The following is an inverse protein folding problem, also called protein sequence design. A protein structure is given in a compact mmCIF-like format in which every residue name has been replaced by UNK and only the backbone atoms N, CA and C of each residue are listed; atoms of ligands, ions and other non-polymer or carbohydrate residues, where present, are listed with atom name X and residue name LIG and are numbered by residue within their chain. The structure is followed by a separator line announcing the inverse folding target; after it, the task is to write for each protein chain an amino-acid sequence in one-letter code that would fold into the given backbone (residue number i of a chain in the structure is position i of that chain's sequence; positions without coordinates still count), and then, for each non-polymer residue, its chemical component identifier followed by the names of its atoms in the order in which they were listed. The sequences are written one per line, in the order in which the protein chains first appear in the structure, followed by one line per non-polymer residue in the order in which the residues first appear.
data_IF_728004607470
#
_entry.id   IF_728004607470
#
_cell.length_a   1.000
_cell.length_b   1.000
_cell.length_c   1.000
_cell.angle_alpha   90.00
_cell.angle_beta   90.00
_cell.angle_gamma   90.00
#
_symmetry.space_group_name_H-M   'P 1'
#
loop_
_entity.id
_entity.type
_entity.pdbx_description
1 polymer ?
#
# COMPACT_ATOMS: atom_id res chain seq x y z
N UNK A 1 -14.30 -10.62 17.02
CA UNK A 1 -14.19 -9.65 15.72
C UNK A 1 -12.41 -8.55 16.44
N UNK A 2 -11.79 -8.46 15.18
CA UNK A 2 -10.45 -7.69 15.44
C UNK A 2 -10.67 -6.00 15.64
N UNK A 3 -10.13 -5.33 16.15
CA UNK A 3 -10.35 -3.68 16.22
C UNK A 3 -8.40 -3.94 15.34
N UNK A 4 -8.61 -3.06 14.47
CA UNK A 4 -7.37 -3.01 13.64
C UNK A 4 -7.31 -1.54 13.44
N UNK A 5 -6.37 -0.87 13.54
CA UNK A 5 -5.46 0.35 13.02
C UNK A 5 -4.58 0.33 11.93
N UNK A 6 -5.31 1.03 10.62
CA UNK A 6 -4.21 1.06 9.54
C UNK A 6 -3.40 2.34 9.20
N UNK A 7 -1.94 2.30 8.97
CA UNK A 7 -1.94 3.50 8.57
C UNK A 7 -1.10 3.94 6.97
N UNK A 8 -1.07 4.57 6.19
CA UNK A 8 -0.41 4.21 5.25
C UNK A 8 0.28 6.31 4.72
N UNK A 9 1.40 6.09 4.64
CA UNK A 9 2.08 7.26 4.05
C UNK A 9 3.31 6.74 2.96
N UNK A 10 3.01 5.96 2.16
CA UNK A 10 4.10 5.21 1.42
C UNK A 10 3.86 5.97 0.29
N UNK A 11 3.12 6.87 -0.21
CA UNK A 11 2.73 7.85 -1.15
C UNK A 11 2.85 9.12 -0.82
N UNK A 12 2.51 9.95 -1.82
CA UNK A 12 2.14 11.61 -1.14
C UNK A 12 0.93 11.80 -0.48
N UNK A 13 -0.31 10.64 -0.72
CA UNK A 13 -1.32 10.32 0.43
C UNK A 13 -0.39 9.98 1.65
N UNK A 14 -1.44 10.76 2.37
CA UNK A 14 -1.32 10.24 4.01
C UNK A 14 -2.88 9.83 4.33
N UNK A 15 -3.15 8.64 4.95
CA UNK A 15 -3.91 7.92 5.45
C UNK A 15 -3.67 7.09 6.44
N UNK A 16 -5.19 7.16 6.83
CA UNK A 16 -5.76 6.45 8.52
C UNK A 16 -6.50 5.73 8.22
N UNK A 17 -7.36 4.63 8.86
CA UNK A 17 -8.45 4.03 8.70
C UNK A 17 -8.33 2.97 10.36
N UNK A 18 -9.81 2.99 10.89
CA UNK A 18 -9.66 2.16 12.35
C UNK A 18 -11.02 1.14 11.75
N UNK A 19 -10.90 -0.42 11.69
CA UNK A 19 -11.87 -1.18 11.84
C UNK A 19 -12.22 -1.53 13.13
N UNK A 20 -13.40 -1.05 13.60
CA UNK A 20 -14.00 -1.28 14.74
C UNK A 20 -15.69 -1.74 15.29
N UNK A 21 -15.92 -2.57 15.74
CA UNK A 21 -17.34 -2.97 15.37
C UNK A 21 -17.59 -3.41 14.52
N UNK A 22 -16.49 -4.01 13.42
CA UNK A 22 -17.32 -4.65 12.00
C UNK A 22 -17.12 -3.15 11.00
N UNK A 23 -16.86 -1.79 11.42
CA UNK A 23 -17.14 -0.07 10.91
C UNK A 23 -15.76 -0.34 10.46
N UNK A 24 -15.78 0.47 9.04
CA UNK A 24 -14.14 1.10 8.87
C UNK A 24 -14.54 2.86 8.61
N UNK A 25 -13.79 3.44 9.57
CA UNK A 25 -13.98 4.87 9.98
C UNK A 25 -12.68 5.01 9.13
N UNK A 26 -12.12 6.01 8.14
CA UNK A 26 -10.77 6.47 7.31
C UNK A 26 -10.76 8.14 7.17
N UNK A 27 -9.38 8.41 7.08
CA UNK A 27 -9.28 9.87 6.50
C UNK A 27 -8.50 9.92 5.76
N UNK A 28 -8.35 10.53 5.09
CA UNK A 28 -7.30 10.57 3.17
C UNK A 28 -6.87 12.08 3.60
N UNK A 29 -5.89 12.31 3.17
CA UNK A 29 -5.36 14.04 2.48
C UNK A 29 -3.83 13.57 1.92
N UNK A 30 -3.89 13.91 0.22
CA UNK A 30 -2.87 14.55 -0.32
C UNK A 30 -1.72 15.66 0.31
N UNK A 31 -1.03 15.01 0.55
CA UNK A 31 -0.21 15.70 1.73
C UNK A 31 1.42 15.02 1.45
N UNK A 32 2.18 15.61 0.84
CA UNK A 32 3.68 15.19 0.23
C UNK A 32 4.43 15.66 1.19
N UNK A 33 4.46 16.62 1.78
CA UNK A 33 5.69 17.57 2.69
C UNK A 33 5.17 17.43 4.56
N UNK A 34 3.88 17.09 4.92
CA UNK A 34 3.96 17.36 6.04
C UNK A 34 3.27 15.90 6.99
N UNK A 35 3.44 14.52 6.22
CA UNK A 35 3.18 13.25 7.04
C UNK A 35 3.58 13.08 8.28
N UNK A 36 4.68 13.59 9.25
CA UNK A 36 4.92 13.61 10.29
C UNK A 36 4.10 14.31 10.87
N UNK A 37 3.32 15.91 10.19
CA UNK A 37 2.62 16.57 11.04
C UNK A 37 0.99 15.81 10.86
N UNK A 38 0.74 15.27 9.93
CA UNK A 38 -0.54 14.52 9.80
C UNK A 38 -0.83 13.32 10.21
N UNK A 39 -0.12 12.74 10.37
CA UNK A 39 -0.53 11.14 11.30
C UNK A 39 -1.11 11.01 12.40
N UNK A 40 -0.52 11.39 13.05
CA UNK A 40 -1.17 11.72 14.21
C UNK A 40 -2.07 12.41 14.96
N UNK A 41 -2.42 13.79 14.48
CA UNK A 41 -3.32 14.17 14.42
C UNK A 41 -4.72 13.15 13.71
N UNK A 42 -4.60 12.58 12.31
CA UNK A 42 -5.38 12.06 12.08
C UNK A 42 -5.76 10.38 12.46
N UNK A 43 -4.80 10.27 13.15
CA UNK A 43 -4.84 8.72 14.55
C UNK A 43 -5.90 9.39 15.09
N UNK A 44 -5.43 10.02 16.06
CA UNK A 44 -6.37 10.93 16.85
C UNK A 44 -8.16 11.18 16.59
N UNK A 45 -8.40 11.92 15.35
CA UNK A 45 -9.49 12.04 14.99
C UNK A 45 -9.95 10.97 14.90
N UNK A 46 -9.74 9.72 13.93
CA UNK A 46 -10.38 8.71 13.70
C UNK A 46 -10.77 7.59 15.19
N UNK A 47 -10.07 7.64 15.92
CA UNK A 47 -10.29 7.28 17.53
C UNK A 47 -11.53 7.96 18.34
N UNK A 48 -11.36 9.24 17.97
CA UNK A 48 -12.46 9.89 18.76
C UNK A 48 -13.54 9.75 18.21
N UNK A 49 -14.05 9.39 17.19
CA UNK A 49 -14.96 9.81 16.35
C UNK A 49 -15.44 8.13 16.15
N UNK A 50 -15.43 7.53 16.41
CA UNK A 50 -15.07 5.79 16.41
C UNK A 50 -15.87 5.48 17.66
N UNK A 51 -15.32 6.51 19.08
CA UNK A 51 -15.55 6.32 20.03
C UNK A 51 -14.36 5.44 21.14
N UNK A 52 -13.38 5.00 20.21
CA UNK A 52 -12.04 3.92 20.34
C UNK A 52 -11.05 4.58 21.23
N UNK A 53 -10.84 3.74 22.45
CA UNK A 53 -9.26 4.08 22.95
C UNK A 53 -8.42 2.74 21.76
N UNK A 54 -7.16 3.32 22.00
CA UNK A 54 -5.84 3.31 20.96
C UNK A 54 -6.11 1.82 21.82
N UNK A 55 -5.85 1.52 23.34
CA UNK A 55 -5.54 0.04 23.82
C UNK A 55 -6.63 -0.74 23.92
N UNK A 56 -7.84 -0.39 22.83
CA UNK A 56 -8.23 -1.45 22.55
C UNK A 56 -8.37 -2.24 21.01
N UNK A 57 -7.63 -1.38 20.46
CA UNK A 57 -6.74 -1.79 19.30
C UNK A 57 -6.13 -3.24 19.24
N UNK A 58 -6.27 -4.26 18.53
CA UNK A 58 -5.66 -5.41 18.22
C UNK A 58 -4.37 -5.67 17.74
N UNK A 59 -4.38 -4.88 16.76
CA UNK A 59 -3.03 -5.18 16.02
C UNK A 59 -3.02 -3.77 15.35
N UNK A 60 -1.71 -2.95 14.78
CA UNK A 60 -1.54 -2.11 13.50
C UNK A 60 -0.54 -2.43 12.27
N UNK A 61 -1.99 -2.15 11.92
CA UNK A 61 -1.46 -1.78 10.23
C UNK A 61 -0.24 -1.36 9.60
N UNK A 62 0.16 -1.23 8.30
CA UNK A 62 0.83 -0.22 7.94
C UNK A 62 1.33 -0.52 6.55
N UNK A 63 1.25 0.53 5.55
CA UNK A 63 1.85 0.06 4.22
C UNK A 63 3.41 -0.08 4.45
N UNK A 64 4.19 -0.94 4.12
CA UNK A 64 5.10 -2.12 4.30
C UNK A 64 5.73 -1.51 2.90
N UNK A 65 5.28 -0.27 1.75
CA UNK A 65 5.86 -0.19 0.63
C UNK A 65 5.57 -1.28 -0.51
N UNK A 66 6.38 -1.02 -2.03
CA UNK A 66 7.02 -0.42 -2.04
C UNK A 66 6.38 1.66 -2.50
N UNK A 67 7.25 2.42 -1.85
CA UNK A 67 6.75 4.11 -2.28
C UNK A 67 7.91 4.84 -2.48
N UNK A 68 7.60 5.79 -1.54
CA UNK A 68 8.71 6.98 -1.04
C UNK A 68 9.57 6.38 -0.08
N UNK A 69 10.73 6.27 -0.34
CA UNK A 69 11.68 5.94 0.82
C UNK A 69 11.29 6.72 2.21
N UNK A 70 11.30 7.92 2.26
CA UNK A 70 10.97 8.69 3.50
C UNK A 70 9.71 8.74 3.71
N UNK A 71 8.71 8.59 3.05
CA UNK A 71 7.11 8.00 3.00
C UNK A 71 7.07 7.10 4.29
N UNK A 72 7.37 5.79 3.42
CA UNK A 72 7.41 4.51 4.28
C UNK A 72 7.58 4.15 5.39
N UNK A 73 9.34 5.02 5.77
CA UNK A 73 9.62 4.71 6.91
C UNK A 73 8.63 5.63 8.43
N UNK A 74 8.19 6.83 7.51
CA UNK A 74 7.50 7.58 8.61
C UNK A 74 6.72 6.73 8.94
N UNK A 75 5.50 6.36 8.07
CA UNK A 75 4.87 5.38 8.13
C UNK A 75 4.86 3.98 9.17
N UNK A 76 6.24 3.27 9.15
CA UNK A 76 6.28 2.52 9.82
C UNK A 76 7.03 2.75 11.13
N UNK A 77 7.66 4.13 11.59
CA UNK A 77 8.32 4.46 12.40
C UNK A 77 7.58 4.76 13.41
N UNK A 78 5.98 5.30 12.76
CA UNK A 78 4.57 5.62 13.71
C UNK A 78 4.07 4.61 14.02
N UNK A 79 4.00 3.42 13.15
CA UNK A 79 2.79 2.40 13.32
C UNK A 79 3.48 1.55 14.60
N UNK A 80 5.58 2.13 14.28
CA UNK A 80 5.84 0.87 15.42
C UNK A 80 5.62 1.20 16.79
N UNK A 81 5.88 2.61 16.90
CA UNK A 81 5.77 3.62 17.97
C UNK A 81 4.35 3.46 19.15
N UNK A 82 3.53 3.31 17.86
CA UNK A 82 2.00 2.87 18.71
C UNK A 82 1.65 1.63 18.93
N UNK A 83 2.28 0.43 18.12
CA UNK A 83 2.31 -0.87 18.38
C UNK A 83 3.18 -0.95 19.84
N UNK A 84 4.26 -0.76 19.96
CA UNK A 84 4.94 -0.96 21.31
C UNK A 84 4.11 -0.24 22.06
N UNK A 85 3.35 0.85 22.50
CA UNK A 85 2.66 1.85 23.30
C UNK A 85 1.63 1.34 23.45
N UNK A 86 1.16 0.26 23.20
CA UNK A 86 0.00 -0.89 23.59
C UNK A 86 0.43 -1.79 23.34
N UNK A 87 1.48 -2.96 23.37
CA UNK A 87 2.28 -3.66 23.46
C UNK A 87 1.14 -5.02 22.48
N UNK A 88 1.22 -4.56 20.66
CA UNK A 88 0.16 -5.50 20.05
C UNK A 88 1.19 -5.57 18.82
N UNK A 89 0.78 -6.83 18.57
CA UNK A 89 1.69 -6.87 16.87
C UNK A 89 1.27 -5.89 15.75
N UNK A 90 1.85 -6.17 14.97
CA UNK A 90 1.84 -5.18 13.60
C UNK A 90 1.11 -6.26 12.54
N UNK A 91 1.08 -5.38 10.96
CA UNK A 91 0.55 -6.15 10.09
C UNK A 91 0.70 -5.30 8.74
N UNK A 92 2.04 -5.91 7.67
CA UNK A 92 2.34 -5.13 6.74
C UNK A 92 1.86 -5.84 5.51
N UNK A 93 0.95 -4.37 5.16
CA UNK A 93 0.62 -4.94 3.57
C UNK A 93 1.33 -3.72 2.47
N UNK A 94 1.24 -4.45 1.28
CA UNK A 94 1.92 -3.97 -0.08
C UNK A 94 1.04 -2.93 -0.26
N UNK A 95 1.98 -1.75 -0.90
CA UNK A 95 1.03 -0.47 -1.19
C UNK A 95 0.82 -1.07 -2.40
N UNK A 96 1.27 -1.51 -3.07
CA UNK A 96 0.61 -2.37 -5.01
C UNK A 96 -0.72 -3.23 -4.61
N UNK A 97 -0.25 -4.16 -3.85
CA UNK A 97 -1.61 -5.25 -3.24
C UNK A 97 -2.64 -3.85 -2.98
N UNK A 98 -2.55 -2.74 -1.63
CA UNK A 98 -3.63 -1.89 -1.67
C UNK A 98 -3.97 -1.10 -2.79
N UNK A 99 -3.47 -0.41 -3.73
CA UNK A 99 -4.27 -0.54 -5.01
C UNK A 99 -5.05 -1.30 -5.59
N UNK A 100 -4.31 -2.63 -5.89
CA UNK A 100 -5.39 -3.58 -6.25
C UNK A 100 -6.88 -3.86 -5.14
N UNK A 101 -6.59 -3.74 -4.40
CA UNK A 101 -7.96 -3.28 -3.70
C UNK A 101 -8.61 -2.10 -3.80
N UNK A 102 -7.85 -0.75 -3.73
CA UNK A 102 -9.25 0.29 -3.99
C UNK A 102 -10.02 -0.30 -5.31
N UNK A 103 -9.04 -0.62 -6.57
CA UNK A 103 -9.81 -0.84 -8.18
C UNK A 103 -10.57 -1.98 -8.24
N UNK A 104 -10.74 -3.14 -6.69
CA UNK A 104 -11.51 -3.57 -6.34
C UNK A 104 -13.26 -3.12 -6.12
N UNK A 105 -12.74 -2.43 -4.89
CA UNK A 105 -13.88 -1.45 -4.48
C UNK A 105 -14.20 -0.41 -4.82
N UNK A 106 -14.01 0.07 -6.09
CA UNK A 106 -14.37 0.77 -7.22
C UNK A 106 -14.58 0.53 -8.16
N UNK A 107 -14.14 -0.57 -8.86
CA UNK A 107 -14.57 -1.01 -10.33
C UNK A 107 -15.36 -2.40 -10.14
N UNK A 108 -14.93 -3.27 -9.31
CA UNK A 108 -14.99 -4.40 -9.21
C UNK A 108 -14.20 -5.30 -9.49
N UNK A 109 -12.72 -4.72 -9.88
CA UNK A 109 -11.55 -5.17 -10.46
C UNK A 109 -11.15 -6.46 -9.98
N UNK A 110 -11.56 -7.54 -10.68
CA UNK A 110 -10.56 -8.90 -9.80
C UNK A 110 -9.27 -8.94 -10.33
N UNK A 111 -9.09 -7.98 -11.45
CA UNK A 111 -7.66 -8.53 -12.31
C UNK A 111 -7.09 -7.20 -11.99
N UNK A 112 -5.74 -6.80 -11.54
CA UNK A 112 -5.58 -5.56 -11.24
C UNK A 112 -3.65 -5.61 -11.88
N UNK A 113 -3.51 -4.60 -12.68
CA UNK A 113 -1.80 -4.68 -12.76
C UNK A 113 -1.40 -3.18 -12.18
N UNK A 114 -1.00 -3.14 -10.78
CA UNK A 114 -0.77 -1.78 -9.82
C UNK A 114 0.63 -1.40 -10.53
N UNK A 115 1.31 0.09 -10.54
CA UNK A 115 2.14 0.09 -10.52
C UNK A 115 1.95 1.73 -10.14
N UNK A 116 3.21 2.12 -9.58
CA UNK A 116 3.43 3.29 -8.79
C UNK A 116 4.73 3.60 -9.69
N UNK A 117 5.14 5.32 -10.15
CA UNK A 117 6.25 5.64 -10.64
C UNK A 117 7.58 6.08 -9.37
N UNK A 118 8.41 5.15 -9.86
CA UNK A 118 9.48 4.88 -8.86
C UNK A 118 10.65 5.52 -9.26
N UNK A 119 10.07 6.59 -9.76
CA UNK A 119 11.46 7.96 -10.38
C UNK A 119 12.25 7.05 -10.99
N UNK A 120 12.93 8.16 -11.48
CA UNK A 120 14.30 7.32 -12.56
C UNK A 120 14.41 6.59 -13.70
N UNK A 121 12.48 6.94 -14.28
CA UNK A 121 12.52 6.19 -15.44
C UNK A 121 12.09 4.64 -15.52
N UNK A 122 11.43 4.53 -14.09
CA UNK A 122 11.29 2.95 -13.32
C UNK A 122 9.82 3.35 -12.72
N UNK A 123 9.39 2.13 -12.76
CA UNK A 123 7.97 1.72 -11.96
C UNK A 123 7.85 0.97 -10.93
N UNK A 124 7.66 0.49 -9.91
CA UNK A 124 7.33 -0.43 -8.99
C UNK A 124 6.22 -1.23 -9.25
N UNK A 125 6.31 -2.36 -10.12
CA UNK A 125 4.82 -3.16 -10.46
C UNK A 125 4.68 -4.65 -9.85
N UNK A 126 3.55 -4.89 -9.98
CA UNK A 126 2.55 -5.85 -9.45
C UNK A 126 1.98 -6.33 -10.29
N UNK A 127 1.09 -7.74 -10.23
CA UNK A 127 0.07 -7.85 -10.77
C UNK A 127 -0.66 -8.96 -10.04
N UNK A 128 -1.92 -8.51 -9.52
CA UNK A 128 -2.67 -9.23 -8.55
C UNK A 128 -3.93 -9.80 -9.47
N UNK A 129 -4.38 -11.20 -8.51
CA UNK A 129 -5.31 -11.04 -8.92
C UNK A 129 -6.40 -11.37 -8.12
N UNK A 130 -7.68 -11.70 -8.14
CA UNK A 130 -8.97 -11.26 -6.44
C UNK A 130 -9.64 -12.96 -6.79
N UNK A 131 -9.05 -13.71 -6.10
CA UNK A 131 -9.65 -15.55 -6.22
C UNK A 131 -9.96 -15.75 -4.59
N UNK A 132 -11.16 -16.22 -4.38
CA UNK A 132 -11.76 -16.76 -2.97
C UNK A 132 -11.57 -15.55 -2.13
N UNK A 133 -12.05 -14.54 -1.94
CA UNK A 133 -11.78 -13.30 -0.98
C UNK A 133 -10.31 -13.11 -0.91
N UNK A 134 -9.28 -13.78 -1.67
CA UNK A 134 -8.04 -13.16 -1.11
C UNK A 134 -7.01 -12.43 -2.70
N UNK A 135 -6.23 -11.81 -2.42
CA UNK A 135 -5.62 -11.47 -3.60
C UNK A 135 -4.18 -12.72 -3.81
N UNK A 136 -4.06 -12.84 -5.02
CA UNK A 136 -2.72 -13.49 -5.39
C UNK A 136 -1.71 -12.76 -6.44
N UNK A 137 -0.32 -12.49 -6.00
CA UNK A 137 0.40 -11.82 -6.99
C UNK A 137 0.63 -12.88 -7.80
N UNK A 138 0.76 -12.71 -9.11
CA UNK A 138 0.80 -13.00 -10.51
C UNK A 138 2.04 -13.42 -10.80
N UNK A 139 2.65 -12.46 -10.17
CA UNK A 139 4.33 -12.09 -10.27
C UNK A 139 4.72 -11.58 -9.13
N UNK A 140 5.75 -11.76 -8.79
CA UNK A 140 6.74 -11.16 -7.59
C UNK A 140 6.46 -9.54 -7.89
N UNK A 141 6.45 -8.50 -7.02
CA UNK A 141 6.62 -7.47 -6.79
C UNK A 141 8.05 -6.90 -7.28
N UNK A 142 8.27 -5.98 -8.31
CA UNK A 142 9.60 -5.04 -8.98
C UNK A 142 9.66 -4.13 -9.49
N UNK A 143 10.62 -3.45 -9.23
CA UNK A 143 11.44 -2.53 -9.60
C UNK A 143 11.37 -2.57 -11.09
N UNK A 144 11.04 -1.62 -12.65
CA UNK A 144 11.31 -2.05 -13.71
C UNK A 144 11.05 -0.86 -14.57
N UNK A 145 11.81 -0.47 -15.89
CA UNK A 145 11.59 0.24 -16.61
C UNK A 145 9.94 0.09 -17.65
N UNK A 146 9.26 1.08 -17.83
CA UNK A 146 8.31 1.04 -18.45
C UNK A 146 8.35 0.11 -19.44
N UNK A 147 9.37 -0.11 -20.09
CA UNK A 147 9.16 -0.87 -21.41
C UNK A 147 9.41 -1.96 -21.58
N UNK A 148 10.08 -2.34 -20.31
CA UNK A 148 9.92 -3.74 -19.67
C UNK A 148 8.42 -4.40 -19.47
N UNK A 149 7.51 -3.31 -19.25
CA UNK A 149 5.84 -4.05 -18.74
C UNK A 149 5.39 -5.26 -19.73
N UNK A 150 4.96 -4.75 -20.22
CA UNK A 150 4.05 -5.48 -21.01
C UNK A 150 4.97 -6.84 -21.39
N UNK A 151 6.76 -6.99 -21.51
CA UNK A 151 6.83 -8.45 -21.06
C UNK A 151 7.22 -9.16 -19.43
N UNK A 152 6.93 -8.73 -18.46
CA UNK A 152 6.86 -8.61 -16.95
C UNK A 152 5.68 -9.32 -17.22
N UNK A 153 4.46 -8.74 -17.52
CA UNK A 153 3.25 -8.97 -16.95
C UNK A 153 2.48 -10.00 -17.57
N UNK A 154 1.90 -11.02 -16.73
CA UNK A 154 1.86 -12.49 -17.54
C UNK A 154 -0.35 -12.30 -17.83
N UNK A 155 -0.81 -12.06 -19.30
CA UNK A 155 -1.48 -11.90 -19.42
C UNK A 155 -2.48 -13.17 -20.21
N UNK A 156 -1.84 -13.81 -20.24
CA UNK A 156 -1.90 -15.54 -20.71
C UNK A 156 -3.74 -15.83 -20.60
N UNK A 157 -4.16 -15.16 -19.85
CA UNK A 157 -5.90 -16.21 -19.83
C UNK A 157 -6.76 -15.68 -19.39
N UNK A 158 -6.51 -14.10 -19.03
CA UNK A 158 -7.56 -13.09 -18.42
C UNK A 158 -7.94 -12.18 -19.50
N UNK A 159 -8.94 -11.29 -20.18
CA UNK A 159 -8.76 -9.82 -20.76
C UNK A 159 -9.07 -8.91 -20.22
N UNK A 160 -9.62 -8.87 -19.30
CA UNK A 160 -10.09 -7.87 -18.27
C UNK A 160 -9.26 -7.39 -17.08
N UNK A 161 -8.28 -6.66 -17.23
CA UNK A 161 -7.10 -6.07 -16.25
C UNK A 161 -7.26 -4.58 -16.38
N UNK A 162 -7.61 -4.37 -14.91
CA UNK A 162 -7.56 -2.93 -14.87
C UNK A 162 -6.23 -2.22 -14.46
N UNK A 163 -5.78 -1.24 -14.54
CA UNK A 163 -4.43 -0.14 -14.02
C UNK A 163 -4.97 -0.08 -13.07
N UNK A 164 -4.08 0.48 -11.52
CA UNK A 164 -4.13 1.33 -10.65
C UNK A 164 -2.86 1.51 -10.46
N UNK A 165 -2.63 3.21 -10.09
CA UNK A 165 -1.21 3.74 -9.53
C UNK A 165 -1.02 4.50 -10.59
N UNK A 166 -0.13 5.52 -9.90
CA UNK A 166 0.47 6.72 -10.18
C UNK A 166 1.51 6.37 -11.61
N UNK A 167 2.20 5.47 -11.60
CA UNK A 167 2.83 4.80 -12.65
C UNK A 167 2.13 5.00 -14.42
N UNK A 168 0.62 4.37 -14.28
CA UNK A 168 -0.46 4.24 -15.79
C UNK A 168 -0.55 6.03 -15.72
N UNK A 169 -0.17 6.85 -14.60
CA UNK A 169 -0.54 8.39 -15.62
C UNK A 169 0.65 8.77 -15.62
N UNK A 170 2.32 8.20 -15.47
CA UNK A 170 3.08 8.81 -15.61
C UNK A 170 4.00 8.33 -17.13
N UNK A 171 3.92 6.98 -17.71
CA UNK A 171 3.74 6.41 -18.28
C UNK A 171 2.75 5.58 -18.97
N UNK A 172 1.66 5.97 -19.33
CA UNK A 172 0.63 5.31 -20.31
C UNK A 172 0.73 4.54 -21.33
N UNK A 173 1.53 4.67 -21.95
CA UNK A 173 2.49 3.74 -22.70
C UNK A 173 2.64 2.12 -22.50
N UNK A 174 3.38 2.10 -21.47
CA UNK A 174 3.75 1.22 -20.93
C UNK A 174 3.08 -0.52 -21.09
N UNK A 175 1.85 -0.61 -21.35
CA UNK A 175 0.92 -2.02 -21.82
C UNK A 175 -0.38 -0.94 -22.47
N UNK A 176 -0.70 -1.27 -23.70
CA UNK A 176 -2.22 -1.51 -24.42
C UNK A 176 -3.21 -2.63 -23.85
N UNK A 177 -4.36 -2.15 -24.04
CA UNK A 177 -5.80 -2.85 -23.92
C UNK A 177 -6.14 -3.20 -22.07
N UNK A 178 -5.76 -1.68 -21.52
CA UNK A 178 -5.81 -2.07 -20.04
C UNK A 178 -7.10 -1.01 -19.62
N UNK A 179 -8.19 -1.22 -18.64
CA UNK A 179 -9.16 -0.92 -18.26
C UNK A 179 -8.44 0.10 -17.10
N UNK A 180 -8.78 1.27 -17.15
CA UNK A 180 -8.37 2.85 -15.66
C UNK A 180 -9.42 2.30 -14.86
N UNK A 181 -9.00 2.31 -13.59
CA UNK A 181 -9.60 2.03 -11.99
C UNK A 181 -9.48 3.18 -11.57
N UNK A 182 -8.99 4.24 -12.36
CA UNK A 182 -8.84 6.07 -11.98
C UNK A 182 -8.29 5.92 -10.67
N UNK A 183 -7.86 5.37 -9.93
CA UNK A 183 -7.19 4.49 -8.56
C UNK A 183 -5.68 5.12 -9.08
N UNK A 184 -5.38 6.82 -8.07
CA UNK A 184 -3.61 6.81 -8.69
C UNK A 184 -2.75 6.49 -7.45
N UNK A 185 -3.62 6.69 -5.75
CA UNK A 185 -3.40 6.53 -4.53
C UNK A 185 -3.79 5.70 -3.70
N UNK A 186 -2.38 4.75 -2.86
CA UNK A 186 -3.27 3.57 -2.42
C UNK A 186 -4.13 4.31 -0.95
N UNK A 187 -4.90 3.92 -0.17
CA UNK A 187 -5.73 4.10 0.60
C UNK A 187 -6.01 3.30 1.68
N UNK A 188 -5.46 3.92 2.91
CA UNK A 188 -5.65 2.72 4.26
C UNK A 188 -7.04 2.22 4.43
N UNK A 189 -7.95 2.45 4.21
CA UNK A 189 -9.36 1.76 3.96
C UNK A 189 -9.46 0.70 3.03
N UNK A 190 -8.42 0.70 2.41
CA UNK A 190 -8.47 -0.52 1.47
C UNK A 190 -7.85 -1.81 1.79
N UNK A 191 -6.32 -1.09 2.59
CA UNK A 191 -5.08 -1.60 3.00
C UNK A 191 -5.66 -2.48 4.30
N UNK A 192 -6.77 -1.51 4.81
CA UNK A 192 -7.26 -2.52 6.43
C UNK A 192 -8.20 -3.90 6.04
N UNK A 193 -8.44 -3.77 4.63
CA UNK A 193 -9.48 -4.99 4.41
C UNK A 193 -8.38 -6.02 3.79
N UNK A 194 -7.75 -5.82 3.36
CA UNK A 194 -6.29 -6.70 3.19
C UNK A 194 -6.00 -7.17 5.04
N UNK A 195 -5.27 -6.18 5.43
CA UNK A 195 -4.77 -6.06 7.27
C UNK A 195 -5.73 -7.28 7.94
N UNK A 196 -7.16 -7.41 7.67
CA UNK A 196 -7.94 -7.77 8.40
C UNK A 196 -8.22 -9.17 7.94
N UNK A 197 -8.17 -9.73 6.30
CA UNK A 197 -7.57 -10.61 6.31
C UNK A 197 -5.95 -11.67 6.55
N UNK A 198 -5.20 -10.65 6.48
CA UNK A 198 -4.02 -11.51 7.48
C UNK A 198 -4.50 -11.70 8.71
N UNK A 199 -5.02 -10.73 9.36
CA UNK A 199 -5.33 -10.78 11.02
C UNK A 199 -5.74 -12.01 11.38
N UNK A 200 -7.03 -12.90 10.50
CA UNK A 200 -7.55 -13.68 10.66
C UNK A 200 -6.64 -15.02 10.12
N UNK A 201 -5.87 -15.53 8.76
CA UNK A 201 -4.96 -15.99 9.26
C UNK A 201 -3.12 -16.16 10.04
N UNK A 202 -3.43 -15.30 10.88
CA UNK A 202 -2.30 -15.03 11.52
C UNK A 202 -1.05 -14.64 10.98
N UNK A 203 -1.11 -13.84 10.02
CA UNK A 203 0.20 -13.42 9.74
C UNK A 203 0.27 -11.78 10.05
N UNK A 204 0.60 -11.94 11.23
CA UNK A 204 1.30 -10.97 11.91
C UNK A 204 2.94 -11.22 11.96
N UNK A 205 3.36 -10.06 12.29
CA UNK A 205 5.30 -9.30 12.41
C UNK A 205 5.44 -8.66 13.69
N UNK A 206 5.94 -9.24 14.92
CA UNK A 206 6.47 -8.68 15.74
C UNK A 206 6.76 -7.37 15.33
N UNK A 207 7.00 -6.15 16.21
CA UNK A 207 7.34 -4.80 16.07
C UNK A 207 9.05 -4.90 15.33
N UNK A 208 9.80 -5.61 16.24
CA UNK A 208 11.15 -5.71 16.07
C UNK A 208 11.62 -6.08 14.83
N UNK A 209 10.71 -7.12 14.12
CA UNK A 209 10.76 -7.56 12.66
C UNK A 209 10.20 -6.77 11.69
N UNK A 210 9.66 -5.36 11.56
CA UNK A 210 9.13 -4.84 10.91
C UNK A 210 10.11 -4.35 10.03
N UNK A 211 10.36 -3.91 9.05
CA UNK A 211 11.19 -3.43 7.57
C UNK A 211 10.47 -3.15 6.59
N UNK A 212 10.60 -2.04 5.65
CA UNK A 212 10.47 -1.60 4.78
C UNK A 212 10.56 -2.69 3.25
N UNK A 213 9.17 -2.55 2.56
CA UNK A 213 9.83 -3.64 1.04
C UNK A 213 11.15 -2.64 0.48
N UNK A 214 12.11 -2.75 -0.03
CA UNK A 214 13.01 -2.76 -0.46
C UNK A 214 12.92 -3.58 -2.16
N UNK A 215 12.84 -2.76 -3.36
CA UNK A 215 12.27 -3.75 -4.32
C UNK A 215 13.73 -3.28 -5.46
N UNK A 216 14.17 -1.97 -4.95
CA UNK A 216 15.52 -2.13 -6.28
C UNK A 216 16.89 -2.57 -5.03
N UNK A 217 17.44 -3.44 -5.83
CA UNK A 217 18.45 -4.43 -4.95
C UNK A 217 19.99 -3.67 -5.71
N UNK A 218 19.82 -3.11 -6.79
CA UNK A 218 20.76 -2.25 -7.74
C UNK A 218 21.15 -0.96 -6.94
N UNK A 219 22.28 -0.57 -6.59
CA UNK A 219 22.93 0.57 -6.06
C UNK A 219 23.11 1.42 -7.80
N UNK A 220 21.81 2.20 -7.65
CA UNK A 220 22.30 3.12 -9.42
C UNK A 220 23.44 4.26 -9.63
N UNK A 221 24.49 3.95 -8.62
CA UNK A 221 24.96 5.04 -8.21
C UNK A 221 25.93 4.77 -10.15
N UNK A 222 25.76 5.73 -10.88
CA UNK A 222 26.75 5.72 -12.07
C UNK A 222 27.30 7.14 -11.69
N UNK A 223 28.94 6.63 -11.20
CA UNK A 223 30.10 7.98 -11.52
C UNK A 223 29.61 9.13 -12.72
N UNK A 224 29.28 10.26 -12.56
CA UNK A 224 29.46 11.25 -12.62
C UNK A 224 31.07 11.01 -13.56
N UNK A 225 30.99 11.65 -15.48
CA UNK A 225 32.44 11.19 -15.72
C UNK A 225 33.35 13.13 -14.94
N UNK A 226 34.25 12.64 -14.27
CA UNK A 226 35.14 14.10 -13.76
C UNK A 226 35.11 15.03 -14.17
N UNK A 227 34.68 16.28 -13.42
CA UNK A 227 35.28 17.32 -13.57
C UNK A 227 36.64 17.48 -13.23
#
# INVERSE_FOLDING_TARGET
MSTILAIDTSTEACSVALLYQNEITHDFLVSARDHTKQILPMVDKILKQSDCLLSQVDAIAFGQGPGSFTGVRIGIGVAQGLALGIDRPMIGVSTLMTLAQGALRLNQAKNVIAAIDARMNEVYLGQYQYVNDQWQAMIDECVIAPEKVADRVNRKCIDDYFSAGTGWQTYPEMLTDIKSSDLLLPHAQDLIVIANQKWQRQELVNVEDVEPTYLRNEVTWKKLPGR
#
